data_IF_235487476649
#
_entry.id   IF_235487476649
#
_cell.length_a   1.000
_cell.length_b   1.000
_cell.length_c   1.000
_cell.angle_alpha   90.00
_cell.angle_beta   90.00
_cell.angle_gamma   90.00
#
_symmetry.space_group_name_H-M   'P 1'
#
loop_
_entity.id
_entity.type
_entity.pdbx_description
1 polymer ?
#
# COMPACT_ATOMS: atom_id res chain seq x y z
N UNK A 1 39.93 25.09 -30.40
CA UNK A 1 38.63 25.50 -31.02
C UNK A 1 38.11 23.99 -30.11
N UNK A 2 37.41 24.21 -28.51
CA UNK A 2 36.26 23.55 -28.32
C UNK A 2 34.86 23.42 -28.71
N UNK A 3 33.89 22.39 -28.52
CA UNK A 3 32.74 22.26 -28.10
C UNK A 3 32.24 20.93 -27.89
N UNK A 4 31.86 20.00 -26.98
CA UNK A 4 30.40 19.51 -27.01
C UNK A 4 30.65 18.00 -26.98
N UNK A 5 30.59 16.55 -26.45
CA UNK A 5 30.25 16.74 -24.94
C UNK A 5 29.13 15.96 -25.25
N UNK A 6 28.93 14.83 -24.19
CA UNK A 6 27.76 14.08 -23.84
C UNK A 6 27.68 12.36 -24.59
N UNK A 7 27.56 11.17 -24.07
CA UNK A 7 27.45 10.14 -24.19
C UNK A 7 28.14 9.83 -23.03
N UNK A 8 27.41 9.45 -21.76
CA UNK A 8 27.59 8.46 -20.61
C UNK A 8 26.64 9.42 -19.61
N UNK A 9 25.00 8.98 -19.28
CA UNK A 9 24.23 9.54 -18.23
C UNK A 9 22.59 8.80 -18.15
N UNK A 10 22.81 7.84 -18.66
CA UNK A 10 21.36 6.64 -18.34
C UNK A 10 21.75 5.62 -18.16
N UNK A 11 22.38 5.52 -17.16
CA UNK A 11 22.30 4.22 -15.75
C UNK A 11 22.50 4.55 -14.35
N UNK A 12 22.36 5.53 -14.22
CA UNK A 12 22.90 5.49 -12.72
C UNK A 12 21.13 6.04 -11.71
N UNK A 13 20.23 6.60 -12.13
CA UNK A 13 19.11 6.99 -11.16
C UNK A 13 18.54 5.86 -10.87
N UNK A 14 18.40 4.83 -10.71
CA UNK A 14 17.79 3.71 -10.34
C UNK A 14 18.59 2.97 -9.12
N UNK A 15 19.70 3.01 -9.10
CA UNK A 15 20.32 2.25 -7.70
C UNK A 15 20.39 3.02 -6.78
N UNK A 16 20.10 4.36 -7.06
CA UNK A 16 20.12 5.50 -5.73
C UNK A 16 18.95 5.72 -4.66
N UNK A 17 18.29 4.88 -4.85
CA UNK A 17 17.01 4.53 -4.14
C UNK A 17 16.72 4.03 -3.72
N UNK A 18 17.53 2.63 -3.22
CA UNK A 18 18.08 1.90 -2.26
C UNK A 18 18.76 1.86 -1.50
N UNK A 19 19.94 2.71 -1.44
CA UNK A 19 21.04 2.96 -0.06
C UNK A 19 20.28 3.61 0.74
N UNK A 20 19.53 4.94 0.63
CA UNK A 20 19.78 5.66 1.68
C UNK A 20 19.23 5.21 3.00
N UNK A 21 18.37 3.91 3.34
CA UNK A 21 18.27 3.86 4.57
C UNK A 21 18.88 2.68 5.68
N UNK A 22 20.46 3.20 5.42
CA UNK A 22 21.52 2.45 6.19
C UNK A 22 22.36 2.90 7.26
N UNK A 23 21.82 3.87 8.38
CA UNK A 23 22.40 3.85 9.39
C UNK A 23 21.21 4.26 10.29
N UNK A 24 21.02 3.37 11.60
CA UNK A 24 19.87 3.90 12.02
C UNK A 24 19.92 2.64 13.50
N UNK A 25 21.02 2.69 14.09
CA UNK A 25 21.13 2.19 15.24
C UNK A 25 19.78 1.68 16.13
N UNK A 26 19.84 0.52 16.68
CA UNK A 26 17.96 0.19 17.56
C UNK A 26 17.51 -1.29 17.37
N UNK A 27 18.18 -1.98 18.08
CA UNK A 27 17.43 -3.28 18.07
C UNK A 27 15.79 -3.09 18.26
N UNK A 28 15.31 -4.25 17.50
CA UNK A 28 13.61 -4.10 17.47
C UNK A 28 13.33 -3.36 15.65
N UNK A 29 12.86 -4.64 14.77
CA UNK A 29 12.38 -4.36 13.36
C UNK A 29 10.81 -4.14 13.97
N UNK A 30 10.19 -2.92 14.00
CA UNK A 30 8.89 -2.32 14.03
C UNK A 30 8.71 -2.71 12.32
N UNK A 31 8.44 -3.73 11.74
CA UNK A 31 7.99 -4.29 10.79
C UNK A 31 6.28 -3.33 11.08
N UNK A 32 5.94 -2.05 11.05
CA UNK A 32 4.70 -1.84 11.69
C UNK A 32 4.27 -3.47 10.12
N UNK A 33 3.26 -3.84 10.80
CA UNK A 33 2.85 -4.83 9.92
C UNK A 33 0.85 -4.77 9.95
N UNK A 34 0.26 -4.45 9.06
CA UNK A 34 -1.34 -4.22 9.87
C UNK A 34 -1.75 -5.51 10.29
N UNK A 35 -2.14 -5.22 11.88
CA UNK A 35 -2.62 -6.32 12.57
C UNK A 35 -3.73 -7.43 11.63
N UNK A 36 -3.22 -8.84 12.43
CA UNK A 36 -4.52 -9.43 11.77
C UNK A 36 -5.91 -9.48 12.60
N UNK A 37 -6.46 -10.24 11.67
CA UNK A 37 -8.30 -10.12 12.52
C UNK A 37 -9.67 -9.61 11.34
N UNK A 38 -10.70 -8.81 11.81
CA UNK A 38 -11.71 -8.52 11.32
C UNK A 38 -11.72 -7.53 11.32
N UNK A 39 -11.56 -6.50 10.05
CA UNK A 39 -11.98 -5.12 9.83
C UNK A 39 -13.23 -4.41 9.09
N UNK A 40 -14.07 -3.61 9.28
CA UNK A 40 -15.04 -2.90 8.36
C UNK A 40 -14.52 -2.01 7.97
N UNK A 41 -14.59 -2.31 6.13
CA UNK A 41 -13.96 -1.39 5.04
C UNK A 41 -14.57 -0.33 4.42
N UNK A 42 -13.97 1.06 4.42
CA UNK A 42 -15.10 1.84 3.29
C UNK A 42 -13.47 2.43 2.55
N UNK A 43 -13.86 2.42 0.98
CA UNK A 43 -13.17 3.14 0.03
C UNK A 43 -13.95 4.32 -0.18
N UNK A 44 -12.90 6.12 -0.27
CA UNK A 44 -13.51 6.97 -0.88
C UNK A 44 -12.96 7.25 -2.30
N UNK A 45 -13.45 6.77 -3.34
CA UNK A 45 -13.05 6.97 -4.99
C UNK A 45 -12.93 8.72 -5.23
N UNK A 46 -12.17 9.11 -5.23
CA UNK A 46 -12.01 10.69 -5.22
C UNK A 46 -13.06 10.79 -7.00
N UNK A 47 -14.03 12.14 -6.93
CA UNK A 47 -14.92 11.83 -7.77
C UNK A 47 -16.09 11.39 -7.81
N UNK A 48 -16.53 9.98 -6.96
CA UNK A 48 -17.11 9.02 -6.80
C UNK A 48 -17.97 8.91 -5.79
N UNK A 49 -18.89 8.85 -5.35
CA UNK A 49 -19.72 8.54 -3.71
C UNK A 49 -19.05 7.64 -3.35
N UNK A 50 -19.01 7.65 -1.74
CA UNK A 50 -17.99 6.15 -1.04
C UNK A 50 -18.82 4.87 -1.80
N UNK A 51 -18.09 3.85 -1.28
CA UNK A 51 -18.64 2.96 -1.92
C UNK A 51 -18.98 2.22 -0.01
N UNK A 52 -19.87 1.01 -0.30
CA UNK A 52 -20.48 0.90 1.11
C UNK A 52 -19.89 0.40 2.30
N UNK A 53 -19.90 0.13 3.41
CA UNK A 53 -19.18 -0.05 4.43
C UNK A 53 -19.05 -1.46 4.03
N UNK A 54 -18.08 -2.13 3.83
CA UNK A 54 -17.94 -3.74 3.43
C UNK A 54 -17.35 -4.53 4.74
N UNK A 55 -17.25 -5.49 4.84
CA UNK A 55 -16.47 -6.74 5.64
C UNK A 55 -14.84 -7.00 4.85
N UNK A 56 -14.02 -6.18 5.78
CA UNK A 56 -12.62 -7.49 5.60
C UNK A 56 -12.10 -7.93 6.33
N UNK A 57 -10.59 -8.65 6.29
CA UNK A 57 -10.15 -9.17 6.83
C UNK A 57 -8.36 -9.62 6.80
N UNK A 58 -8.42 -9.42 7.75
CA UNK A 58 -6.49 -10.10 7.61
C UNK A 58 -5.80 -11.32 8.11
N UNK A 59 -5.47 -12.14 7.23
CA UNK A 59 -4.91 -13.50 7.36
C UNK A 59 -3.60 -13.10 7.09
N UNK A 60 -2.02 -13.33 8.06
CA UNK A 60 -0.89 -13.30 7.26
C UNK A 60 -0.46 -12.11 6.97
N UNK A 61 0.06 -12.31 5.20
CA UNK A 61 0.45 -11.17 4.99
C UNK A 61 -0.42 -10.60 3.43
N UNK A 62 -1.92 -11.10 4.21
CA UNK A 62 -3.53 -11.02 2.84
C UNK A 62 -4.46 -10.07 3.25
N UNK A 63 -4.69 -9.37 2.68
CA UNK A 63 -5.78 -8.66 3.02
C UNK A 63 -6.97 -9.05 1.92
N UNK A 64 -7.98 -9.63 2.50
CA UNK A 64 -9.19 -10.28 2.03
C UNK A 64 -10.52 -9.21 2.04
N UNK A 65 -11.28 -9.08 1.08
CA UNK A 65 -12.43 -8.07 1.11
C UNK A 65 -13.75 -8.17 0.29
N UNK A 66 -14.33 -7.91 0.58
CA UNK A 66 -15.66 -7.58 -0.50
C UNK A 66 -15.50 -5.96 -0.88
N UNK A 67 -15.44 -5.40 -2.44
CA UNK A 67 -15.89 -4.46 -2.49
C UNK A 67 -17.41 -4.07 -2.18
N UNK A 68 -18.04 -4.79 -2.40
CA UNK A 68 -19.60 -3.98 -2.61
C UNK A 68 -20.39 -4.62 -1.13
N UNK A 69 -19.92 -5.09 -0.19
CA UNK A 69 -20.54 -5.34 0.92
C UNK A 69 -21.76 -6.43 0.43
N UNK A 70 -22.38 -6.78 -0.80
CA UNK A 70 -22.88 -7.42 -1.13
C UNK A 70 -23.30 -9.18 -1.62
N UNK A 71 -21.58 -9.68 -1.52
CA UNK A 71 -20.90 -10.75 -2.04
C UNK A 71 -20.50 -11.56 -1.00
N UNK A 72 -20.15 -13.25 -1.35
CA UNK A 72 -19.13 -14.11 -0.52
C UNK A 72 -18.12 -13.77 -0.04
N UNK A 73 -17.79 -14.09 1.33
CA UNK A 73 -16.61 -13.22 1.81
C UNK A 73 -15.25 -13.89 0.86
N UNK A 74 -14.62 -12.65 0.77
CA UNK A 74 -13.10 -12.72 0.17
C UNK A 74 -13.39 -12.52 -1.73
N UNK A 75 -13.73 -11.83 -2.12
CA UNK A 75 -13.97 -11.30 -3.23
C UNK A 75 -12.95 -10.89 -4.11
N UNK A 76 -12.12 -10.17 -3.42
CA UNK A 76 -10.81 -9.31 -3.33
C UNK A 76 -9.63 -9.53 -2.92
N UNK A 77 -8.20 -9.77 -3.13
CA UNK A 77 -7.59 -10.22 -1.96
C UNK A 77 -6.09 -9.54 -2.75
N UNK A 78 -5.51 -8.63 -1.54
CA UNK A 78 -4.37 -8.19 -1.77
C UNK A 78 -3.27 -8.62 -1.01
N UNK A 79 -1.82 -8.59 -1.49
CA UNK A 79 -0.24 -8.98 -0.81
C UNK A 79 -0.27 -7.69 0.13
N UNK A 80 -0.04 -8.07 1.44
CA UNK A 80 0.58 -6.84 2.40
C UNK A 80 1.84 -6.91 2.38
N UNK A 81 3.00 -5.64 1.91
CA UNK A 81 4.17 -5.77 2.20
C UNK A 81 4.01 -5.07 3.73
N UNK A 82 5.06 -5.32 4.41
CA UNK A 82 4.69 -4.33 5.72
C UNK A 82 6.07 -3.18 5.58
N UNK A 83 5.58 -1.85 6.49
CA UNK A 83 6.32 -0.94 6.17
C UNK A 83 6.45 -0.19 7.54
N UNK A 84 6.99 1.00 7.57
CA UNK A 84 7.42 1.25 9.10
C UNK A 84 6.75 2.23 9.87
N UNK A 85 5.20 2.53 8.97
CA UNK A 85 3.91 3.25 8.96
C UNK A 85 2.62 2.66 9.52
N UNK A 86 2.44 0.96 8.78
CA UNK A 86 1.79 0.29 8.66
C UNK A 86 1.74 -0.58 7.62
N UNK A 87 1.31 -0.40 6.47
CA UNK A 87 1.68 -1.63 5.37
C UNK A 87 1.18 -0.85 4.05
N UNK A 88 1.65 -1.53 3.08
CA UNK A 88 1.55 -1.41 1.65
C UNK A 88 0.63 -2.59 1.07
N UNK A 89 -0.47 -2.35 0.44
CA UNK A 89 -1.33 -2.98 -0.40
C UNK A 89 -1.26 -3.33 -1.46
N UNK A 90 -1.05 -4.23 -2.39
CA UNK A 90 -1.11 -4.31 -4.16
C UNK A 90 -1.62 -5.84 -4.32
N UNK A 91 -2.42 -5.62 -5.64
CA UNK A 91 -3.23 -6.82 -6.03
C UNK A 91 -2.13 -7.89 -6.53
N UNK A 92 -3.01 -9.17 -5.85
CA UNK A 92 -2.29 -10.46 -6.10
C UNK A 92 -0.54 -10.40 -5.55
N UNK A 93 0.30 -9.41 -5.77
CA UNK A 93 1.36 -9.75 -5.18
C UNK A 93 2.59 -8.31 -5.00
N UNK A 94 3.57 -8.40 -4.01
CA UNK A 94 4.35 -7.55 -3.71
C UNK A 94 5.43 -7.38 -4.60
N UNK A 95 5.11 -7.30 -5.78
CA UNK A 95 6.34 -7.32 -6.89
C UNK A 95 5.83 -5.52 -7.06
N UNK A 96 7.23 -5.02 -7.34
CA UNK A 96 7.05 -3.63 -7.53
C UNK A 96 6.51 -3.59 -9.14
N UNK A 97 6.35 -3.90 -9.96
CA UNK A 97 5.24 -3.71 -10.94
C UNK A 97 4.28 -3.72 -10.14
N UNK A 98 3.40 -4.80 -9.84
CA UNK A 98 2.36 -4.76 -9.20
C UNK A 98 1.96 -2.88 -8.37
N UNK A 99 3.03 -3.05 -7.08
CA UNK A 99 2.76 -1.88 -6.63
C UNK A 99 2.81 -0.12 -7.22
N UNK A 100 3.65 0.02 -8.45
CA UNK A 100 3.70 1.11 -9.81
C UNK A 100 2.00 0.66 -10.08
N UNK A 101 1.47 -0.26 -10.70
CA UNK A 101 0.46 0.17 -11.41
C UNK A 101 -0.99 0.43 -9.89
N UNK A 102 -1.16 -0.52 -8.90
CA UNK A 102 -2.00 -0.12 -8.24
C UNK A 102 -1.20 -0.63 -6.77
N UNK A 103 -1.33 0.20 -5.62
CA UNK A 103 -1.40 -0.41 -4.18
C UNK A 103 -2.25 0.95 -3.37
N UNK A 104 -1.99 0.01 -1.93
CA UNK A 104 -3.03 1.48 -1.05
C UNK A 104 -2.00 1.27 0.10
N UNK A 105 -1.18 2.64 0.71
CA UNK A 105 -0.40 2.64 1.55
C UNK A 105 -1.14 3.14 3.16
N UNK A 106 -1.17 2.04 3.32
CA UNK A 106 -2.04 2.05 4.85
C UNK A 106 -0.72 2.53 6.05
N UNK A 107 -1.34 3.46 6.97
CA UNK A 107 -1.10 4.32 8.11
C UNK A 107 -1.74 3.60 9.26
N UNK A 108 -1.00 3.28 10.63
CA UNK A 108 -2.00 2.98 11.73
C UNK A 108 -2.46 4.13 12.51
N UNK A 109 -3.68 3.95 12.56
CA UNK A 109 -4.44 5.01 12.97
C UNK A 109 -5.54 4.67 14.30
N UNK A 110 -5.88 5.16 15.61
CA UNK A 110 -6.45 4.75 16.92
C UNK A 110 -7.27 3.65 17.13
N UNK A 111 -8.07 3.53 15.71
CA UNK A 111 -8.82 2.49 15.35
C UNK A 111 -8.86 1.70 14.79
N UNK A 112 -7.31 1.45 13.94
CA UNK A 112 -7.26 0.57 12.59
C UNK A 112 -6.28 1.01 11.96
N UNK A 113 -6.47 1.44 10.73
CA UNK A 113 -6.19 1.69 9.25
C UNK A 113 -6.46 2.70 8.35
N UNK A 114 -5.81 3.93 7.91
CA UNK A 114 -6.11 4.77 6.80
C UNK A 114 -5.05 4.39 5.54
N UNK A 115 -5.70 4.40 4.49
CA UNK A 115 -4.49 3.91 3.55
C UNK A 115 -5.15 5.16 2.33
N UNK A 116 -3.88 5.45 1.56
CA UNK A 116 -4.55 6.31 0.19
C UNK A 116 -4.17 5.11 -0.97
N UNK A 117 -5.28 5.57 -1.79
CA UNK A 117 -4.96 4.63 -3.06
C UNK A 117 -4.30 5.29 -3.99
N UNK A 118 -3.44 4.43 -4.38
CA UNK A 118 -2.83 5.01 -5.97
C UNK A 118 -2.93 4.08 -7.16
N UNK A 119 -2.96 4.65 -8.29
CA UNK A 119 -3.09 3.92 -9.29
C UNK A 119 -2.03 4.40 -10.62
N UNK A 120 -1.54 3.55 -11.32
CA UNK A 120 -0.51 4.38 -12.32
C UNK A 120 0.30 5.43 -12.26
N UNK A 121 1.50 4.53 -11.29
CA UNK A 121 2.31 5.45 -11.05
C UNK A 121 1.77 5.66 -9.47
N UNK A 122 1.89 6.93 -9.07
CA UNK A 122 1.81 7.79 -8.14
C UNK A 122 0.21 8.07 -8.08
N UNK A 123 -0.45 8.35 -8.67
CA UNK A 123 -1.61 9.27 -8.93
C UNK A 123 -2.82 8.57 -7.75
N UNK A 124 -2.80 9.76 -6.93
CA UNK A 124 -3.86 9.53 -5.78
C UNK A 124 -5.42 9.53 -6.07
N UNK A 125 -6.09 8.29 -6.17
CA UNK A 125 -7.48 7.99 -6.29
C UNK A 125 -8.42 7.87 -5.41
N UNK A 126 -8.11 7.68 -4.38
CA UNK A 126 -8.79 8.01 -3.10
C UNK A 126 -8.15 7.39 -1.52
N UNK A 127 -9.00 7.33 -1.03
CA UNK A 127 -8.94 7.03 0.58
C UNK A 127 -9.71 5.25 0.83
N UNK A 128 -8.98 4.34 1.35
CA UNK A 128 -9.48 3.36 2.07
C UNK A 128 -9.23 3.18 3.45
N UNK A 129 -10.42 2.92 4.44
CA UNK A 129 -10.40 3.20 5.95
C UNK A 129 -10.45 1.48 5.94
N UNK A 130 -9.59 1.07 6.85
CA UNK A 130 -9.61 -0.02 7.55
C UNK A 130 -10.26 -0.02 9.33
N UNK A 131 -11.17 -0.28 9.88
CA UNK A 131 -12.00 -0.11 10.96
C UNK A 131 -11.65 -1.41 11.90
N UNK A 132 -10.79 -1.48 12.91
CA UNK A 132 -10.35 -2.80 13.65
C UNK A 132 -12.15 -3.46 14.26
N UNK A 133 -12.29 -4.40 13.79
CA UNK A 133 -13.68 -5.14 14.81
C UNK A 133 -13.14 -5.42 15.93
N UNK A 134 -13.67 -5.43 16.69
CA UNK A 134 -13.61 -5.55 18.40
C UNK A 134 -13.73 -7.32 18.34
#
# INVERSE_FOLDING_TARGET
>A
MAKHGVRKWIAGALVGAAAMSGVAVGAGSAEAKIDQGRYKMQQFVYGVIPTPVANARVIGSTLFYDYWGVGPWNLYSQKIKPTRSGGMASFLTTHPASQWYSRIEFRKTRYGYKGTMYSTGSVAMGDMILRKVR
#
